data_IF_490291428935
#
_entry.id   IF_490291428935
#
_cell.length_a   1.000
_cell.length_b   1.000
_cell.length_c   1.000
_cell.angle_alpha   90.00
_cell.angle_beta   90.00
_cell.angle_gamma   90.00
#
_symmetry.space_group_name_H-M   'P 1'
#
loop_
_entity.id
_entity.type
_entity.pdbx_description
1 polymer ?
#
# COMPACT_ATOMS: atom_id res chain seq x y z
N UNK A 1 -25.80 37.17 -2.14
CA UNK A 1 -25.17 37.17 -3.49
C UNK A 1 -23.54 37.36 -3.17
N UNK A 2 -23.11 36.37 -2.83
CA UNK A 2 -21.50 36.54 -2.36
C UNK A 2 -20.48 35.07 -2.95
N UNK A 3 -19.65 36.19 -4.38
CA UNK A 3 -18.89 35.92 -5.16
C UNK A 3 -17.48 34.85 -4.42
N UNK A 4 -17.29 33.33 -4.27
CA UNK A 4 -16.25 33.08 -3.37
C UNK A 4 -15.67 32.39 -4.43
N UNK A 5 -14.51 33.62 -4.49
CA UNK A 5 -12.94 33.02 -5.19
C UNK A 5 -12.33 31.51 -4.18
N UNK A 6 -11.97 30.99 -5.21
CA UNK A 6 -11.57 29.40 -4.66
C UNK A 6 -10.90 28.62 -5.59
N UNK A 7 -10.02 29.43 -6.38
CA UNK A 7 -9.14 28.67 -7.66
C UNK A 7 -7.91 28.94 -7.54
N UNK A 8 -7.61 28.41 -6.14
CA UNK A 8 -5.75 29.09 -5.67
C UNK A 8 -5.41 27.99 -5.23
N UNK A 9 -5.56 26.37 -4.97
CA UNK A 9 -4.69 25.58 -4.13
C UNK A 9 -4.35 24.42 -5.12
N UNK A 10 -4.86 24.36 -6.57
CA UNK A 10 -4.21 23.22 -7.41
C UNK A 10 -3.04 23.13 -7.96
N UNK A 11 -2.00 24.07 -8.04
CA UNK A 11 -0.76 24.06 -8.72
C UNK A 11 0.29 23.15 -7.92
N UNK A 12 -0.18 22.69 -6.31
CA UNK A 12 0.98 22.36 -5.78
C UNK A 12 1.97 20.70 -5.76
N UNK A 13 0.45 20.13 -6.17
CA UNK A 13 0.09 18.75 -5.41
C UNK A 13 0.67 17.79 -7.34
N UNK A 14 0.40 18.58 -8.60
CA UNK A 14 1.17 17.16 -9.81
C UNK A 14 2.37 17.52 -9.82
N UNK A 15 3.05 18.58 -9.15
CA UNK A 15 4.57 18.33 -9.27
C UNK A 15 5.40 17.60 -8.36
N UNK A 16 4.74 16.62 -7.53
CA UNK A 16 5.60 15.47 -7.18
C UNK A 16 5.14 14.57 -7.96
N UNK A 17 3.83 13.73 -8.27
CA UNK A 17 3.84 12.68 -9.62
C UNK A 17 4.28 12.96 -10.77
N UNK A 18 4.79 13.73 -10.96
CA UNK A 18 4.78 14.04 -12.75
C UNK A 18 6.67 14.05 -12.47
N UNK A 19 7.27 14.28 -11.18
CA UNK A 19 8.59 14.26 -10.80
C UNK A 19 8.94 12.78 -10.73
N UNK A 20 8.18 11.40 -10.58
CA UNK A 20 8.42 10.52 -10.31
C UNK A 20 8.62 9.73 -11.90
N UNK A 21 7.97 9.87 -12.52
CA UNK A 21 7.72 10.24 -14.16
C UNK A 21 8.78 9.87 -14.89
N UNK A 22 9.80 10.73 -14.64
CA UNK A 22 10.24 11.50 -15.74
C UNK A 22 11.89 10.87 -15.90
N UNK A 23 11.81 10.58 -14.63
CA UNK A 23 13.40 9.93 -14.44
C UNK A 23 13.62 8.57 -15.17
N UNK A 24 13.03 7.93 -15.91
CA UNK A 24 12.83 6.83 -16.63
C UNK A 24 12.79 6.73 -18.17
N UNK A 25 12.94 7.92 -19.06
CA UNK A 25 13.98 8.44 -20.10
C UNK A 25 15.11 8.00 -20.57
N UNK A 26 15.69 6.90 -20.68
CA UNK A 26 16.83 6.53 -22.09
C UNK A 26 17.76 7.89 -21.83
N UNK A 27 18.84 7.52 -21.27
CA UNK A 27 20.27 7.50 -22.08
C UNK A 27 20.70 6.15 -22.18
N UNK A 28 21.59 5.67 -22.97
CA UNK A 28 22.33 4.61 -23.32
C UNK A 28 23.35 5.02 -22.53
N UNK A 29 23.81 5.29 -21.38
CA UNK A 29 24.79 5.29 -20.54
C UNK A 29 25.01 4.57 -20.10
N UNK A 30 25.30 2.95 -19.66
CA UNK A 30 26.12 2.36 -18.56
C UNK A 30 26.39 3.37 -17.33
N UNK A 31 25.73 3.51 -16.79
CA UNK A 31 26.10 3.97 -15.21
C UNK A 31 25.24 2.62 -14.54
N UNK A 32 26.86 2.45 -13.93
CA UNK A 32 26.14 1.70 -13.32
C UNK A 32 25.76 2.45 -12.11
N UNK A 33 25.19 2.85 -11.63
CA UNK A 33 24.27 3.34 -10.48
C UNK A 33 23.78 1.86 -9.91
N UNK A 34 24.56 1.91 -8.59
CA UNK A 34 24.19 0.90 -8.15
C UNK A 34 22.88 0.22 -7.70
N UNK A 35 22.71 -1.07 -8.28
CA UNK A 35 21.38 -1.64 -8.04
C UNK A 35 21.00 -0.99 -6.97
N UNK A 36 20.72 -0.98 -5.73
CA UNK A 36 20.40 -0.50 -4.79
C UNK A 36 19.51 0.67 -4.71
N UNK A 37 19.48 1.85 -5.40
CA UNK A 37 18.67 2.69 -5.07
C UNK A 37 17.65 2.68 -5.41
N UNK A 38 16.70 1.87 -6.60
CA UNK A 38 15.94 1.56 -6.73
C UNK A 38 14.71 0.89 -5.87
N UNK A 39 15.04 -0.01 -4.67
CA UNK A 39 14.72 -0.77 -3.65
C UNK A 39 14.39 0.41 -2.49
N UNK A 40 15.94 1.44 -2.20
CA UNK A 40 15.35 2.28 -1.11
C UNK A 40 14.39 3.28 -1.44
N UNK A 41 14.35 3.92 -2.95
CA UNK A 41 13.10 5.08 -3.01
C UNK A 41 11.82 4.18 -2.78
N UNK A 42 11.63 3.21 -3.25
CA UNK A 42 10.52 2.60 -2.73
C UNK A 42 9.98 2.17 -1.52
N UNK A 43 11.24 2.22 -0.61
CA UNK A 43 11.04 1.49 1.04
C UNK A 43 10.90 3.11 1.50
N UNK A 44 12.01 4.00 0.90
CA UNK A 44 11.18 5.77 1.74
C UNK A 44 9.74 6.19 1.10
N UNK A 45 9.30 5.86 0.37
CA UNK A 45 7.70 5.93 -0.13
C UNK A 45 7.00 5.56 0.30
N UNK A 46 6.98 4.25 0.43
CA UNK A 46 6.17 3.30 1.52
C UNK A 46 6.32 3.80 3.10
N UNK A 47 7.28 4.19 3.48
CA UNK A 47 7.50 4.71 4.56
C UNK A 47 6.94 5.72 5.22
N UNK A 48 6.47 6.19 3.88
CA UNK A 48 6.05 7.94 3.80
C UNK A 48 5.10 7.81 3.86
N UNK A 49 3.78 7.01 3.03
CA UNK A 49 2.77 6.29 2.58
C UNK A 49 1.54 5.86 3.83
N UNK A 50 2.31 5.20 3.98
CA UNK A 50 2.06 4.37 5.32
C UNK A 50 1.29 5.11 6.62
N UNK A 51 2.14 5.92 7.21
CA UNK A 51 1.82 6.69 8.05
C UNK A 51 0.65 7.68 7.57
N UNK A 52 0.83 8.40 6.45
CA UNK A 52 -0.35 8.96 5.80
C UNK A 52 -1.24 8.72 6.03
N UNK A 53 -1.93 7.43 5.77
CA UNK A 53 -2.92 6.61 5.27
C UNK A 53 -3.18 6.03 6.50
N UNK A 54 -2.74 5.84 7.66
CA UNK A 54 -2.77 5.15 8.93
C UNK A 54 -3.02 6.71 9.90
N UNK A 55 -2.72 7.63 9.64
CA UNK A 55 -2.71 8.72 10.17
C UNK A 55 -4.46 9.35 9.74
N UNK A 56 -4.76 9.37 8.67
CA UNK A 56 -6.22 9.93 7.96
C UNK A 56 -7.01 8.93 8.57
N UNK A 57 -6.56 7.03 8.82
CA UNK A 57 -7.80 6.58 9.36
C UNK A 57 -8.31 6.90 10.39
N UNK A 58 -6.94 7.06 11.23
CA UNK A 58 -7.28 7.23 13.08
C UNK A 58 -7.84 8.76 13.19
N UNK A 59 -7.77 9.99 12.51
CA UNK A 59 -8.16 11.12 12.57
C UNK A 59 -9.15 11.63 11.99
N UNK A 60 -9.75 10.81 10.92
CA UNK A 60 -11.18 10.68 10.39
C UNK A 60 -11.96 10.68 11.04
N UNK A 61 -12.03 10.04 12.57
CA UNK A 61 -12.82 10.09 13.48
C UNK A 61 -13.04 11.18 14.13
N UNK A 62 -12.10 12.14 14.14
CA UNK A 62 -12.21 13.41 15.15
C UNK A 62 -12.71 14.63 14.68
N UNK A 63 -12.22 14.21 12.90
CA UNK A 63 -12.02 15.70 11.78
C UNK A 63 -13.52 15.86 11.36
N UNK A 64 -14.01 16.55 10.79
CA UNK A 64 -15.30 16.55 10.12
C UNK A 64 -15.31 16.62 8.58
N UNK A 65 -16.20 16.45 8.26
CA UNK A 65 -16.27 15.50 6.30
C UNK A 65 -14.63 16.01 5.31
N UNK A 66 -14.19 15.12 5.02
CA UNK A 66 -12.63 15.37 4.45
C UNK A 66 -13.54 16.14 3.23
N UNK A 67 -12.79 16.83 2.46
CA UNK A 67 -12.90 16.97 1.29
C UNK A 67 -13.04 16.00 0.28
N UNK A 68 -13.22 15.77 -0.54
CA UNK A 68 -13.47 14.89 -1.72
C UNK A 68 -12.07 14.74 -2.21
N UNK A 69 -10.83 16.24 -3.01
CA UNK A 69 -9.56 15.53 -2.87
C UNK A 69 -9.05 15.08 -1.82
N UNK A 70 -9.08 15.31 -0.59
CA UNK A 70 -8.22 14.78 0.23
C UNK A 70 -8.11 13.15 -0.01
N UNK A 71 -9.66 12.99 0.47
CA UNK A 71 -10.08 11.44 0.05
C UNK A 71 -9.55 10.77 -0.95
N UNK A 72 -9.66 11.65 -1.95
CA UNK A 72 -9.27 11.28 -3.40
C UNK A 72 -7.62 10.74 -3.41
N UNK A 73 -6.95 11.35 -2.53
CA UNK A 73 -5.42 11.44 -2.18
C UNK A 73 -4.94 10.61 -1.55
N UNK A 74 -5.69 9.85 -0.62
CA UNK A 74 -5.39 9.20 0.62
C UNK A 74 -5.98 7.93 -0.09
N UNK A 75 -6.71 7.38 -0.82
CA UNK A 75 -7.20 6.73 -1.92
C UNK A 75 -6.10 6.36 -2.57
N UNK A 76 -5.51 6.97 -3.47
CA UNK A 76 -4.58 7.06 -4.06
C UNK A 76 -3.05 6.79 -3.71
N UNK A 77 -2.85 7.19 -2.61
CA UNK A 77 -1.90 6.83 -1.36
C UNK A 77 -1.57 5.39 -1.59
N UNK A 78 -2.86 4.44 -0.99
CA UNK A 78 -2.97 3.55 -0.61
C UNK A 78 -3.06 2.46 -2.00
N UNK A 79 -3.60 3.16 -3.12
CA UNK A 79 -3.33 2.08 -4.18
C UNK A 79 -1.48 2.27 -4.29
N UNK A 80 -0.96 3.50 -4.48
CA UNK A 80 0.51 3.32 -4.21
C UNK A 80 1.06 2.74 -3.75
N UNK A 81 0.99 2.59 -2.18
CA UNK A 81 1.51 1.73 -1.28
C UNK A 81 1.01 0.61 -1.31
N UNK A 82 0.43 -0.26 -2.15
CA UNK A 82 0.05 -1.53 -2.23
C UNK A 82 0.95 -1.77 -3.55
N UNK A 83 1.29 -1.56 -4.61
CA UNK A 83 1.71 -1.57 -5.54
C UNK A 83 3.36 -1.20 -5.08
N UNK A 84 3.31 -0.17 -4.56
CA UNK A 84 5.25 -0.52 -3.77
C UNK A 84 5.16 -1.40 -2.51
N UNK A 85 4.29 -2.06 -2.54
CA UNK A 85 4.72 -3.17 -1.80
C UNK A 85 4.62 -4.31 -1.88
N UNK A 86 3.94 -4.43 -3.61
CA UNK A 86 4.29 -5.64 -4.56
C UNK A 86 5.23 -5.96 -5.23
N UNK A 87 5.78 -4.26 -5.38
CA UNK A 87 7.40 -4.59 -6.36
C UNK A 87 8.36 -4.71 -5.21
N UNK A 88 8.33 -4.25 -3.72
CA UNK A 88 8.98 -4.85 -2.72
C UNK A 88 9.01 -6.19 -2.80
N UNK A 89 7.83 -6.93 -2.48
CA UNK A 89 8.00 -8.19 -2.07
C UNK A 89 8.88 -9.45 -3.27
N UNK A 90 9.29 -10.34 -2.82
CA UNK A 90 10.08 -11.51 -3.93
C UNK A 90 8.55 -11.91 -3.99
N UNK A 91 7.31 -11.93 -3.62
CA UNK A 91 6.31 -12.95 -4.05
C UNK A 91 5.16 -12.89 -2.71
N UNK A 92 4.01 -12.84 -2.93
CA UNK A 92 3.16 -13.09 -2.25
C UNK A 92 2.74 -14.40 -1.91
N UNK A 93 2.19 -15.11 -1.07
CA UNK A 93 1.39 -16.55 -0.77
C UNK A 93 0.47 -16.10 -1.52
N UNK A 94 -0.17 -15.76 -2.28
CA UNK A 94 -1.22 -15.95 -3.03
C UNK A 94 -1.30 -16.39 -4.15
N UNK A 95 -2.45 -16.44 -5.00
CA UNK A 95 -2.31 -17.10 -6.70
C UNK A 95 -2.38 -15.56 -7.43
N UNK A 96 -1.79 -15.71 -8.45
CA UNK A 96 -1.66 -14.25 -8.96
C UNK A 96 -3.11 -14.10 -9.35
N UNK A 97 -4.25 -14.48 -9.86
CA UNK A 97 -5.47 -14.26 -9.95
C UNK A 97 -6.02 -13.46 -8.85
N UNK A 98 -5.88 -13.73 -7.74
CA UNK A 98 -6.57 -13.03 -6.22
C UNK A 98 -4.94 -11.45 -6.24
N UNK A 99 -4.49 -11.24 -6.82
CA UNK A 99 -3.46 -10.50 -6.74
C UNK A 99 -4.18 -9.34 -7.63
N UNK A 100 -4.26 -9.74 -9.29
CA UNK A 100 -5.11 -9.02 -9.66
C UNK A 100 -6.12 -8.34 -9.31
N UNK A 101 -7.28 -9.39 -8.54
CA UNK A 101 -8.44 -9.09 -8.21
C UNK A 101 -8.06 -8.01 -7.09
N UNK A 102 -7.32 -8.08 -6.24
CA UNK A 102 -6.83 -7.14 -4.97
C UNK A 102 -6.67 -5.75 -5.63
N UNK A 103 -5.89 -5.47 -6.72
CA UNK A 103 -5.40 -4.02 -7.21
C UNK A 103 -6.65 -4.13 -7.89
N UNK A 104 -7.53 -4.42 -8.44
CA UNK A 104 -8.59 -4.08 -8.78
C UNK A 104 -9.68 -3.96 -7.81
N UNK A 105 -9.94 -4.27 -6.71
CA UNK A 105 -10.83 -3.95 -5.40
C UNK A 105 -10.23 -2.61 -4.93
N UNK A 106 -8.47 -2.86 -4.61
CA UNK A 106 -7.97 -1.47 -4.32
C UNK A 106 -8.26 -0.31 -4.84
N UNK A 107 -8.10 -0.31 -6.41
CA UNK A 107 -8.38 1.08 -7.43
C UNK A 107 -10.08 1.63 -7.32
N UNK A 108 -11.01 0.45 -7.03
CA UNK A 108 -12.80 0.78 -7.00
C UNK A 108 -12.69 1.98 -6.02
N UNK A 109 -12.26 2.17 -5.02
CA UNK A 109 -12.19 3.32 -4.00
C UNK A 109 -12.10 4.73 -4.68
N UNK A 110 -10.71 4.54 -5.47
CA UNK A 110 -10.23 5.49 -6.18
C UNK A 110 -11.46 6.31 -7.04
N UNK A 111 -11.80 5.40 -7.75
CA UNK A 111 -12.62 5.66 -9.09
C UNK A 111 -14.07 5.92 -8.45
N UNK A 112 -14.44 5.31 -7.27
CA UNK A 112 -15.79 5.71 -6.89
C UNK A 112 -15.85 6.92 -6.13
N UNK A 113 -14.10 7.95 -5.34
CA UNK A 113 -14.33 9.02 -5.51
C UNK A 113 -14.53 9.88 -6.31
N UNK A 114 -13.66 9.38 -7.77
CA UNK A 114 -13.85 10.43 -8.67
C UNK A 114 -14.96 10.64 -9.69
N UNK A 115 -15.44 9.56 -9.83
CA UNK A 115 -16.94 9.26 -10.24
C UNK A 115 -17.82 10.66 -9.94
N UNK A 116 -17.74 11.27 -11.50
CA UNK A 116 -19.16 12.28 -11.09
C UNK A 116 -20.06 12.17 -11.58
N UNK A 117 -20.27 10.86 -12.62
CA UNK A 117 -21.52 10.74 -13.34
C UNK A 117 -23.02 10.26 -12.42
N UNK A 118 -24.00 10.89 -12.55
CA UNK A 118 -25.16 10.67 -12.20
C UNK A 118 -25.72 9.51 -12.65
N UNK A 119 -25.38 8.95 -13.94
CA UNK A 119 -25.77 7.66 -14.38
C UNK A 119 -25.11 6.94 -13.85
N UNK A 120 -23.96 6.78 -13.04
CA UNK A 120 -23.14 5.95 -12.06
C UNK A 120 -23.67 5.89 -10.49
N UNK A 121 -24.94 6.93 -10.03
CA UNK A 121 -25.18 7.09 -9.29
C UNK A 121 -25.79 5.48 -8.29
N UNK A 122 -26.34 4.86 -8.54
CA UNK A 122 -26.77 2.97 -8.70
C UNK A 122 -25.46 2.21 -7.69
N UNK A 123 -23.91 2.38 -9.12
CA UNK A 123 -22.84 1.62 -9.02
C UNK A 123 -22.34 2.19 -7.41
N UNK A 124 -22.43 3.66 -7.47
CA UNK A 124 -21.55 4.30 -6.49
C UNK A 124 -21.98 4.09 -5.12
N UNK A 125 -23.50 3.87 -5.06
CA UNK A 125 -24.60 3.77 -3.63
C UNK A 125 -24.31 2.13 -3.45
N UNK A 126 -24.37 1.07 -4.28
CA UNK A 126 -23.36 0.18 -4.28
C UNK A 126 -22.34 -0.55 -3.57
N UNK A 127 -21.47 0.25 -4.34
CA UNK A 127 -20.05 0.26 -3.71
C UNK A 127 -20.09 1.00 -2.39
N UNK A 128 -20.56 2.06 -2.08
CA UNK A 128 -20.54 2.12 -0.87
C UNK A 128 -21.27 1.49 0.34
N UNK A 129 -22.19 0.64 0.02
CA UNK A 129 -23.16 -0.33 0.77
C UNK A 129 -21.92 -1.58 1.04
N UNK A 130 -21.27 -1.94 0.37
CA UNK A 130 -20.25 -3.03 0.18
C UNK A 130 -19.08 -2.99 0.82
N UNK A 131 -18.61 -1.59 0.81
CA UNK A 131 -17.66 -0.79 1.79
C UNK A 131 -17.35 -1.39 3.12
N UNK A 132 -18.18 -1.53 3.67
CA UNK A 132 -18.20 -2.01 5.52
C UNK A 132 -17.38 -3.63 5.37
N UNK A 133 -18.56 -3.99 4.36
CA UNK A 133 -18.05 -5.72 3.98
C UNK A 133 -16.61 -5.88 3.75
N UNK A 134 -16.43 -4.72 2.98
CA UNK A 134 -14.68 -5.42 2.13
C UNK A 134 -13.62 -5.01 3.39
N UNK A 135 -14.14 -4.08 4.01
CA UNK A 135 -12.96 -3.28 5.44
C UNK A 135 -12.78 -4.53 6.36
N UNK A 136 -14.22 -5.22 6.20
CA UNK A 136 -14.08 -6.51 7.70
C UNK A 136 -13.53 -7.44 7.10
N UNK A 137 -13.88 -7.82 5.74
CA UNK A 137 -13.52 -9.21 5.29
C UNK A 137 -11.92 -9.07 4.90
N UNK A 138 -11.23 -8.35 4.47
CA UNK A 138 -10.22 -7.41 4.18
C UNK A 138 -8.90 -7.42 5.73
N UNK A 139 -9.83 -6.92 6.88
CA UNK A 139 -9.29 -7.16 8.40
C UNK A 139 -8.93 -8.45 9.13
N UNK A 140 -10.01 -9.21 8.53
CA UNK A 140 -10.00 -10.74 8.75
C UNK A 140 -8.89 -11.68 8.14
N UNK A 141 -8.47 -11.59 6.95
CA UNK A 141 -7.94 -11.67 6.02
C UNK A 141 -6.52 -11.41 6.36
N UNK A 142 -6.26 -10.56 6.72
CA UNK A 142 -4.85 -9.82 7.32
C UNK A 142 -4.50 -10.38 8.58
N UNK A 143 -5.73 -10.01 9.62
CA UNK A 143 -5.54 -10.90 10.64
C UNK A 143 -4.90 -12.63 10.56
N UNK A 144 -5.59 -12.68 9.73
CA UNK A 144 -5.00 -14.64 9.81
C UNK A 144 -3.91 -14.33 9.16
N UNK A 145 -3.60 -13.40 8.12
CA UNK A 145 -2.18 -13.70 7.40
C UNK A 145 -1.17 -13.34 8.37
N UNK A 146 -1.35 -12.65 9.24
CA UNK A 146 -0.39 -11.84 10.60
C UNK A 146 -0.66 -13.32 11.48
N UNK A 147 -1.26 -13.75 11.92
CA UNK A 147 -1.72 -14.74 12.72
C UNK A 147 -0.71 -16.18 12.66
N UNK A 148 -0.94 -16.54 11.06
CA UNK A 148 0.04 -17.31 10.84
C UNK A 148 1.30 -17.18 9.86
N UNK A 149 1.75 -16.29 9.98
CA UNK A 149 3.19 -15.46 9.99
C UNK A 149 3.78 -15.70 11.43
N UNK A 150 3.17 -14.85 12.29
CA UNK A 150 3.27 -14.82 13.79
C UNK A 150 4.15 -16.61 14.18
N UNK A 151 3.58 -17.56 14.22
CA UNK A 151 4.54 -18.54 14.95
C UNK A 151 5.88 -19.13 14.14
N UNK A 152 6.21 -18.86 13.00
CA UNK A 152 7.28 -19.65 12.26
C UNK A 152 8.52 -18.70 12.74
N UNK A 153 9.40 -18.97 13.26
CA UNK A 153 11.05 -19.05 13.13
C UNK A 153 11.67 -19.60 12.05
N UNK A 154 12.43 -18.72 10.98
CA UNK A 154 11.84 -17.18 11.09
C UNK A 154 10.32 -17.05 10.56
N UNK A 155 9.64 -15.94 10.42
CA UNK A 155 8.31 -15.45 9.87
C UNK A 155 9.07 -15.44 8.58
N UNK A 156 7.53 -15.84 8.07
CA UNK A 156 7.44 -15.94 6.18
C UNK A 156 7.32 -14.71 5.78
N UNK A 157 8.42 -13.94 5.34
CA UNK A 157 8.30 -13.29 4.69
C UNK A 157 7.18 -13.24 3.55
N UNK A 158 6.69 -13.67 2.53
CA UNK A 158 5.45 -13.60 1.48
C UNK A 158 4.51 -13.62 2.45
N UNK A 159 4.09 -14.44 3.58
CA UNK A 159 3.19 -14.09 4.26
C UNK A 159 2.71 -12.91 5.10
N UNK A 160 3.42 -11.80 5.37
CA UNK A 160 3.66 -10.71 6.19
C UNK A 160 3.17 -9.75 5.02
N UNK A 161 3.78 -9.84 3.47
CA UNK A 161 3.83 -8.84 2.61
C UNK A 161 1.81 -9.28 2.30
N UNK A 162 1.56 -10.19 2.08
CA UNK A 162 0.19 -10.75 2.08
C UNK A 162 -0.75 -10.07 2.87
N UNK A 163 -0.54 -9.95 4.22
CA UNK A 163 -1.23 -9.59 5.47
C UNK A 163 -1.11 -7.91 5.31
N UNK A 164 -0.01 -7.07 4.74
CA UNK A 164 0.51 -5.41 4.61
C UNK A 164 -0.93 -5.25 3.77
N UNK A 165 -0.94 -6.01 2.56
CA UNK A 165 -1.64 -5.94 1.30
C UNK A 165 -3.23 -5.90 1.52
N UNK A 166 -3.39 -6.40 2.32
CA UNK A 166 -5.15 -6.61 2.76
C UNK A 166 -5.02 -5.65 3.85
N UNK A 167 -4.36 -5.61 4.77
CA UNK A 167 -4.43 -4.14 5.65
C UNK A 167 -4.31 -2.82 4.65
N UNK A 168 -3.43 -2.32 3.86
CA UNK A 168 -3.73 -1.40 2.76
C UNK A 168 -5.34 -1.50 2.10
N UNK A 169 -5.51 -2.40 1.50
CA UNK A 169 -6.93 -2.64 0.75
C UNK A 169 -7.93 -2.71 1.85
N UNK A 170 -7.82 -3.04 2.95
CA UNK A 170 -8.96 -2.86 3.76
C UNK A 170 -9.03 -1.02 4.41
N UNK A 171 -7.95 -0.90 4.14
CA UNK A 171 -7.73 1.00 4.59
C UNK A 171 -7.97 1.92 3.64
N UNK A 172 -8.03 1.54 2.08
CA UNK A 172 -8.47 1.85 0.86
C UNK A 172 -9.84 2.38 0.99
N UNK A 173 -10.71 0.87 1.33
CA UNK A 173 -12.27 0.92 1.60
C UNK A 173 -12.87 1.51 2.61
N UNK A 174 -12.01 1.84 3.41
CA UNK A 174 -12.55 2.52 4.95
C UNK A 174 -12.39 4.25 4.15
N UNK A 175 -12.09 4.65 3.36
CA UNK A 175 -12.40 5.99 2.86
C UNK A 175 -13.63 6.27 2.24
N UNK A 176 -14.21 5.19 1.85
CA UNK A 176 -15.31 5.49 0.91
C UNK A 176 -16.61 5.02 2.30
N UNK A 177 -16.22 4.11 3.33
CA UNK A 177 -17.37 4.01 4.04
C UNK A 177 -17.64 5.12 5.04
N UNK A 178 -19.07 5.36 5.17
CA UNK A 178 -19.61 5.76 5.58
C UNK A 178 -20.89 5.04 6.14
N UNK A 179 -21.29 4.95 7.36
CA UNK A 179 -22.14 4.24 8.16
C UNK A 179 -22.92 5.26 8.25
N UNK A 180 -24.17 4.94 7.63
CA UNK A 180 -25.48 6.02 7.74
C UNK A 180 -26.33 6.57 9.05
N UNK A 181 -25.75 6.03 9.99
CA UNK A 181 -26.01 6.57 11.62
C UNK A 181 -25.28 6.45 12.28
N UNK A 182 -25.03 6.74 13.40
CA UNK A 182 -24.37 7.33 14.85
C UNK A 182 -24.26 6.51 15.65
N UNK A 183 -24.49 5.38 15.29
CA UNK A 183 -24.11 3.93 15.99
C UNK A 183 -23.08 2.97 16.71
N UNK A 184 -23.25 2.04 17.34
CA UNK A 184 -21.96 1.73 17.52
C UNK A 184 -21.08 0.55 16.40
N UNK A 185 -21.86 0.93 14.95
CA UNK A 185 -21.12 0.05 14.15
C UNK A 185 -20.19 1.13 13.27
N UNK A 186 -20.18 2.43 13.70
CA UNK A 186 -19.02 3.34 13.18
C UNK A 186 -18.24 3.03 14.46
N UNK A 187 -18.02 3.10 15.58
CA UNK A 187 -17.07 2.92 16.47
C UNK A 187 -16.66 1.48 16.15
N UNK A 188 -17.57 0.68 16.10
CA UNK A 188 -16.54 -0.87 15.69
C UNK A 188 -15.82 -0.52 14.27
N UNK A 189 -16.06 0.29 13.03
CA UNK A 189 -15.57 0.32 12.06
C UNK A 189 -14.11 1.00 12.53
N UNK A 190 -14.26 2.19 12.90
CA UNK A 190 -12.94 2.71 13.40
C UNK A 190 -11.68 2.20 14.23
N UNK A 191 -12.67 0.93 15.02
CA UNK A 191 -11.78 0.09 15.83
C UNK A 191 -10.95 -1.00 15.21
N UNK A 192 -12.14 -1.03 14.16
CA UNK A 192 -11.16 -2.27 12.99
C UNK A 192 -9.75 -1.24 12.21
N UNK A 193 -10.50 0.15 11.80
CA UNK A 193 -9.49 0.83 10.74
C UNK A 193 -8.33 1.52 11.70
N UNK A 194 -7.99 1.51 12.60
CA UNK A 194 -7.02 1.55 13.69
C UNK A 194 -6.47 0.66 14.12
N UNK A 195 -6.92 -0.50 13.80
CA UNK A 195 -6.45 -1.68 13.96
C UNK A 195 -5.58 -2.41 12.92
N UNK A 196 -6.30 -2.02 12.07
CA UNK A 196 -5.60 -2.37 9.77
C UNK A 196 -3.78 -1.17 10.18
N UNK A 197 -4.62 -0.20 10.25
CA UNK A 197 -3.64 0.49 10.11
C UNK A 197 -2.34 0.53 11.36
N UNK A 198 -2.69 -0.08 12.25
CA UNK A 198 -1.54 -0.20 13.21
C UNK A 198 -1.08 -1.53 12.72
N UNK A 199 -1.40 -2.31 12.42
CA UNK A 199 -0.89 -3.70 11.26
C UNK A 199 -0.12 -3.82 10.02
N UNK A 200 -0.63 -2.41 9.48
CA UNK A 200 0.21 -2.47 8.46
C UNK A 200 1.31 -1.16 8.58
N UNK A 201 1.49 -0.50 9.49
CA UNK A 201 2.54 0.06 10.21
C UNK A 201 3.39 -0.50 10.99
N UNK A 202 3.35 -1.76 12.03
CA UNK A 202 4.01 -2.46 12.56
C UNK A 202 4.35 -3.31 11.51
N UNK A 203 3.73 -4.25 10.59
CA UNK A 203 4.16 -5.19 9.56
C UNK A 203 5.18 -4.30 8.05
N UNK A 204 4.89 -2.67 7.57
CA UNK A 204 5.69 -2.28 7.59
C UNK A 204 6.55 -1.99 8.13
N UNK A 205 7.50 -1.92 9.06
CA UNK A 205 8.28 -1.10 9.83
C UNK A 205 8.95 -2.71 10.59
N UNK A 206 8.18 -3.68 10.41
CA UNK A 206 8.74 -5.30 10.33
C UNK A 206 9.55 -5.61 9.11
N UNK A 207 9.08 -5.90 8.10
CA UNK A 207 9.50 -5.40 6.77
C UNK A 207 11.36 -4.81 6.14
N UNK A 208 10.83 -3.63 7.24
CA UNK A 208 11.96 -2.90 6.52
C UNK A 208 13.25 -3.71 7.85
N UNK A 209 13.05 -3.70 8.38
CA UNK A 209 14.49 -3.96 9.59
C UNK A 209 14.59 -5.55 9.95
N UNK A 210 13.64 -6.34 9.34
CA UNK A 210 13.88 -7.64 9.11
C UNK A 210 14.91 -7.89 8.01
N UNK A 211 15.16 -7.21 7.14
CA UNK A 211 16.10 -7.57 6.57
C UNK A 211 17.36 -7.13 6.89
N UNK A 212 18.31 -8.24 7.28
CA UNK A 212 19.67 -8.10 7.52
C UNK A 212 20.34 -7.43 6.86
N UNK A 213 21.09 -6.46 6.83
CA UNK A 213 22.09 -5.87 6.10
C UNK A 213 22.99 -6.88 5.17
N UNK A 214 22.92 -8.55 5.51
CA UNK A 214 23.79 -9.65 5.30
C UNK A 214 24.29 -9.63 3.62
N UNK A 215 23.24 -8.96 2.57
CA UNK A 215 23.47 -8.53 1.74
C UNK A 215 25.16 -7.27 0.99
N UNK A 216 25.48 -6.59 2.16
CA UNK A 216 26.26 -5.39 2.26
C UNK A 216 27.57 -5.96 2.86
N UNK A 217 27.70 -6.92 3.92
CA UNK A 217 28.91 -7.52 4.30
C UNK A 217 29.63 -8.84 3.89
N UNK A 218 28.99 -9.72 2.84
CA UNK A 218 29.28 -10.69 2.54
C UNK A 218 28.93 -11.09 1.16
N UNK A 219 29.03 -10.99 -0.21
CA UNK A 219 29.73 -11.80 -1.06
C UNK A 219 31.02 -12.53 -0.73
N UNK A 220 31.11 -13.77 -0.34
CA UNK A 220 32.99 -13.87 -0.06
C UNK A 220 33.18 -13.61 -1.47
N UNK A 221 34.56 -13.47 -1.46
CA UNK A 221 34.77 -13.70 -3.18
C UNK A 221 34.53 -14.98 -3.56
N UNK A 222 34.25 -14.77 -5.06
CA UNK A 222 34.37 -15.99 -6.21
C UNK A 222 35.28 -16.43 -5.57
N UNK A 223 35.88 -17.66 -4.29
CA UNK A 223 36.64 -18.78 -4.75
C UNK A 223 36.54 -19.26 -6.39
N UNK A 224 37.15 -18.86 -6.84
CA UNK A 224 37.18 -19.72 -7.97
C UNK A 224 37.56 -21.21 -8.06
N UNK A 225 36.29 -21.87 -8.03
CA UNK A 225 36.69 -23.39 -8.34
C UNK A 225 37.48 -23.69 -9.68
N UNK A 226 38.77 -23.08 -9.71
CA UNK A 226 39.68 -24.09 -10.60
C UNK A 226 40.22 -24.89 -9.79
N UNK A 227 39.71 -25.99 -9.79
CA UNK A 227 39.85 -27.55 -8.87
C UNK A 227 39.75 -27.87 -10.06
N UNK A 228 41.02 -28.66 -10.33
CA UNK A 228 41.06 -29.97 -11.01
C UNK A 228 40.18 -30.62 -12.59
N UNK A 229 40.99 -29.70 -13.74
CA UNK A 229 41.41 -31.01 -14.76
C UNK A 229 42.57 -30.76 -14.68
N UNK A 230 43.22 -32.00 -14.06
CA UNK A 230 44.26 -32.47 -14.48
C UNK A 230 44.30 -33.66 -14.47
N UNK A 231 44.41 -34.09 -15.68
CA UNK A 231 44.12 -35.39 -16.17
C UNK A 231 45.30 -36.56 -16.21
N UNK A 232 44.98 -37.40 -15.28
CA UNK A 232 45.72 -38.70 -15.60
C UNK A 232 46.55 -39.11 -17.00
N UNK A 233 47.57 -39.04 -17.31
CA UNK A 233 48.72 -40.01 -18.45
C UNK A 233 49.54 -41.35 -17.59
#
# INVERSE_FOLDING_TARGET
>A
MFLRDGNRLTAGTGAVITALVTAYQGHDHVLTVPVSIGPLILRVALLTAVPAIAGFAVLRGFVPETGRAATAMVAASAVGAIVLELMLSAGLALPPQLVVLLLALSSAPLWLVLSRDERKAKVVAFGRACAPWIVVAAAVAAFVAFGRAWPVRPPSEPLMHTAIVFALTGLSWFTVCRPAGAGPARVALRVVATALALAALAGTAYAITARPLERAAGSPPAINATTAYNGSD
#
